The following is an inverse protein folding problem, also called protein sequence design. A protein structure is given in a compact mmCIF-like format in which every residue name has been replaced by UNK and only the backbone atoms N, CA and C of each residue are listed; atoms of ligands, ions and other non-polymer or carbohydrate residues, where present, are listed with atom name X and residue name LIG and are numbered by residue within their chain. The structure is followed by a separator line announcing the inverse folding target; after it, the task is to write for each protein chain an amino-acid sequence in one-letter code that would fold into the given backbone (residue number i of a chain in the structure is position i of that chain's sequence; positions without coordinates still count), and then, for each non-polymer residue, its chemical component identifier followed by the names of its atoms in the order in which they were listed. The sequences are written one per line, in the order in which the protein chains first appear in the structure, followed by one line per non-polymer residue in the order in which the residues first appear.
data_IF_471307437068
#
_entry.id   IF_471307437068
#
_cell.length_a   1.000
_cell.length_b   1.000
_cell.length_c   1.000
_cell.angle_alpha   90.00
_cell.angle_beta   90.00
_cell.angle_gamma   90.00
#
_symmetry.space_group_name_H-M   'P 1'
#
loop_
_entity.id
_entity.type
_entity.pdbx_description
1 polymer ?
#
# COMPACT_ATOMS: atom_id res chain seq x y z
N UNK A 1 -6.24 -2.39 4.19
CA UNK A 1 -4.51 -3.04 4.92
C UNK A 1 -4.51 -2.74 6.39
N UNK A 2 -4.02 -4.04 7.25
CA UNK A 2 -4.32 -4.22 8.51
C UNK A 2 -3.77 -3.14 9.75
N UNK A 3 -2.78 -2.01 9.28
CA UNK A 3 -2.51 -0.99 9.98
C UNK A 3 -3.11 0.17 9.53
N UNK A 4 -3.74 0.41 8.47
CA UNK A 4 -4.44 1.31 7.69
C UNK A 4 -5.75 1.60 8.96
N UNK A 5 -6.85 1.16 9.57
CA UNK A 5 -7.73 1.96 10.12
C UNK A 5 -7.03 2.72 11.38
N UNK A 6 -5.59 2.94 12.05
CA UNK A 6 -5.18 3.48 12.78
C UNK A 6 -4.24 4.29 12.34
N UNK A 7 -4.10 4.35 11.25
CA UNK A 7 -3.02 5.96 10.37
C UNK A 7 -4.33 6.84 10.10
N UNK A 8 -3.87 8.01 10.57
CA UNK A 8 -4.72 9.53 10.04
C UNK A 8 -4.90 9.83 8.54
N UNK A 9 -5.51 10.40 8.55
CA UNK A 9 -5.92 11.00 7.17
C UNK A 9 -4.81 11.70 6.57
N UNK A 10 -4.18 11.15 5.16
CA UNK A 10 -2.98 12.09 5.33
C UNK A 10 -1.70 11.57 5.55
N UNK A 11 -2.19 10.33 6.61
CA UNK A 11 -0.92 9.62 7.24
C UNK A 11 -0.51 8.41 6.05
N UNK A 12 0.61 8.09 6.45
CA UNK A 12 1.38 7.15 5.71
C UNK A 12 1.64 5.83 6.10
N UNK A 13 1.64 5.09 5.50
CA UNK A 13 2.69 3.72 5.81
C UNK A 13 3.74 3.28 5.38
N UNK A 14 4.65 2.58 5.83
CA UNK A 14 5.94 2.34 5.74
C UNK A 14 5.92 0.91 5.56
N UNK A 15 6.14 0.19 4.62
CA UNK A 15 6.26 -1.06 4.98
C UNK A 15 8.29 -1.54 4.75
N UNK A 16 8.69 -1.87 5.90
CA UNK A 16 9.82 -1.99 5.96
C UNK A 16 10.26 -3.66 6.15
N UNK A 17 10.50 -3.61 4.92
CA UNK A 17 11.47 -5.24 4.86
C UNK A 17 12.69 -5.52 3.50
N UNK A 18 13.74 -4.77 4.26
CA UNK A 18 14.73 -4.87 3.52
C UNK A 18 15.24 -6.04 2.57
N UNK A 19 14.62 -7.65 3.07
CA UNK A 19 14.79 -8.67 2.45
C UNK A 19 14.27 -8.76 1.46
N UNK A 20 13.00 -8.10 1.13
CA UNK A 20 12.10 -7.84 0.02
C UNK A 20 12.75 -7.48 -1.09
N UNK A 21 12.56 -8.38 -2.50
CA UNK A 21 13.25 -8.00 -3.68
C UNK A 21 12.52 -8.17 -5.20
N UNK A 22 11.32 -8.89 -4.56
CA UNK A 22 10.58 -8.55 -5.61
C UNK A 22 9.09 -8.49 -5.05
N UNK A 23 8.35 -8.26 -6.22
CA UNK A 23 6.94 -7.79 -5.90
C UNK A 23 5.51 -9.42 -5.55
N UNK A 24 5.91 -9.49 -6.35
CA UNK A 24 5.70 -11.48 -6.47
C UNK A 24 5.84 -12.76 -7.51
N UNK A 25 6.41 -13.57 -7.29
CA UNK A 25 6.85 -14.58 -7.87
C UNK A 25 5.78 -14.79 -9.16
N UNK A 26 4.61 -14.95 -8.91
CA UNK A 26 3.28 -15.21 -9.76
C UNK A 26 2.59 -14.61 -10.63
N UNK A 27 2.07 -13.09 -9.81
CA UNK A 27 1.55 -12.34 -10.51
C UNK A 27 2.46 -11.01 -10.68
N UNK A 28 3.61 -10.96 -10.53
CA UNK A 28 4.21 -9.87 -10.49
C UNK A 28 4.09 -9.00 -11.90
N UNK A 29 3.99 -9.57 -13.18
CA UNK A 29 3.39 -8.78 -14.59
C UNK A 29 2.28 -8.13 -14.43
N UNK A 30 1.63 -9.18 -13.97
CA UNK A 30 -0.14 -8.07 -13.55
C UNK A 30 -0.52 -7.27 -13.34
N UNK A 31 0.56 -7.45 -12.02
CA UNK A 31 0.46 -6.16 -10.63
C UNK A 31 1.57 -5.09 -11.05
N UNK A 32 2.39 -5.21 -12.37
CA UNK A 32 3.28 -4.10 -12.94
C UNK A 32 2.21 -3.84 -14.16
N UNK A 33 1.81 -4.33 -14.82
CA UNK A 33 0.35 -3.82 -15.80
C UNK A 33 -0.30 -2.99 -14.68
N UNK A 34 -1.22 -3.11 -13.59
CA UNK A 34 -2.45 -2.78 -13.10
C UNK A 34 -2.02 -1.63 -12.19
N UNK A 35 -0.87 -1.95 -11.52
CA UNK A 35 -0.61 -1.08 -10.03
C UNK A 35 -1.13 -1.22 -8.76
N UNK A 36 -1.12 -0.50 -8.24
CA UNK A 36 -1.57 -0.44 -6.60
C UNK A 36 -2.51 0.98 -6.74
N UNK A 37 -3.99 0.63 -6.49
CA UNK A 37 -4.98 2.07 -6.91
C UNK A 37 -6.12 1.38 -5.68
N UNK A 38 -6.53 2.62 -4.93
CA UNK A 38 -7.73 2.26 -4.53
C UNK A 38 -9.28 1.51 -5.13
N UNK A 39 -10.21 1.09 -4.77
CA UNK A 39 -11.40 0.65 -5.08
C UNK A 39 -11.81 1.16 -6.29
N UNK A 40 -12.21 2.28 -5.73
CA UNK A 40 -12.80 3.10 -6.99
C UNK A 40 -12.37 3.50 -8.37
N UNK A 41 -10.92 3.53 -8.75
CA UNK A 41 -10.25 3.56 -9.19
C UNK A 41 -10.83 2.51 -10.34
N UNK A 42 -10.70 1.43 -10.02
CA UNK A 42 -10.79 -0.12 -10.79
C UNK A 42 -12.87 0.09 -10.99
N UNK A 43 -13.44 0.18 -10.06
CA UNK A 43 -14.65 -0.08 -10.10
C UNK A 43 -15.52 1.00 -11.15
N UNK A 44 -15.01 2.50 -11.25
CA UNK A 44 -15.12 3.57 -12.18
C UNK A 44 -14.79 3.43 -13.34
N UNK A 45 -13.94 2.53 -14.01
CA UNK A 45 -13.56 2.28 -14.91
C UNK A 45 -13.27 0.87 -15.34
N UNK A 46 -14.93 -0.06 -15.04
CA UNK A 46 -14.67 -1.11 -15.32
C UNK A 46 -14.26 -2.26 -16.47
N UNK A 47 -14.50 -1.19 -17.62
CA UNK A 47 -14.35 -1.69 -19.31
C UNK A 47 -13.11 -2.08 -19.53
N UNK A 48 -11.89 -1.44 -18.57
CA UNK A 48 -10.99 -1.15 -18.56
C UNK A 48 -10.09 -2.66 -17.81
N UNK A 49 -10.47 -2.81 -16.82
CA UNK A 49 -10.07 -4.34 -16.14
C UNK A 49 -10.97 -5.18 -15.93
N UNK A 50 -12.03 -5.47 -16.88
CA UNK A 50 -12.76 -6.55 -16.52
C UNK A 50 -12.07 -8.03 -17.13
N UNK A 51 -11.03 -7.39 -17.77
CA UNK A 51 -10.30 -9.18 -18.32
C UNK A 51 -9.30 -9.41 -17.05
N UNK A 52 -8.76 -8.60 -16.16
CA UNK A 52 -7.86 -8.67 -15.06
C UNK A 52 -8.16 -9.70 -14.39
N UNK A 53 -7.44 -10.86 -13.97
CA UNK A 53 -7.67 -11.80 -12.54
C UNK A 53 -8.58 -10.69 -11.25
N UNK A 54 -9.75 -11.28 -10.52
CA UNK A 54 -9.65 -10.48 -9.61
C UNK A 54 -9.53 -10.06 -8.33
N UNK A 55 -8.75 -11.51 -8.56
CA UNK A 55 -7.71 -12.01 -6.84
C UNK A 55 -6.14 -10.30 -6.89
N UNK A 56 -6.06 -10.37 -8.73
CA UNK A 56 -5.03 -9.17 -9.04
C UNK A 56 -5.51 -8.11 -8.46
N UNK A 57 -6.67 -7.55 -8.48
CA UNK A 57 -7.46 -6.41 -8.56
C UNK A 57 -7.34 -5.90 -6.61
N UNK A 58 -7.98 -7.16 -6.47
CA UNK A 58 -8.36 -7.32 -4.98
C UNK A 58 -7.36 -6.90 -3.98
N UNK A 59 -6.12 -7.97 -4.44
CA UNK A 59 -4.49 -7.49 -3.76
C UNK A 59 -4.49 -5.81 -3.93
N UNK A 60 -4.64 -5.55 -5.03
CA UNK A 60 -4.30 -3.90 -5.67
C UNK A 60 -4.86 -2.86 -4.02
N UNK A 61 -6.06 -3.47 -4.08
CA UNK A 61 -7.17 -2.36 -3.18
C UNK A 61 -6.83 -2.37 -1.84
N UNK A 62 -6.53 -3.90 -1.61
CA UNK A 62 -6.23 -4.15 -0.19
C UNK A 62 -5.28 -3.69 0.44
N UNK A 63 -4.00 -3.48 -0.34
CA UNK A 63 -2.95 -2.72 0.08
C UNK A 63 -2.96 -1.38 -0.10
N UNK A 64 -3.59 -0.72 -1.11
CA UNK A 64 -3.17 0.80 -1.39
C UNK A 64 -4.68 1.57 -0.30
N UNK A 65 -5.45 0.09 -0.11
CA UNK A 65 -6.59 1.25 1.23
C UNK A 65 -7.23 2.10 0.75
N UNK A 66 -8.10 2.44 1.43
CA UNK A 66 -9.51 3.63 0.88
C UNK A 66 -9.08 5.11 0.47
N UNK A 67 -10.09 5.30 -0.16
CA UNK A 67 -9.80 6.44 -0.91
C UNK A 67 -10.95 6.45 -2.09
N UNK A 68 -10.78 7.72 -3.02
CA UNK A 68 -11.88 8.33 -4.37
C UNK A 68 -11.42 7.94 -5.27
N UNK A 69 -11.78 8.00 -6.34
CA UNK A 69 -11.78 8.48 -7.47
C UNK A 69 -12.59 8.71 -7.97
N UNK A 70 -12.56 10.32 -9.05
CA UNK A 70 -13.33 11.14 -9.51
C UNK A 70 -12.78 12.15 -10.54
N UNK A 71 -13.32 12.46 -11.52
CA UNK A 71 -12.75 13.04 -12.74
C UNK A 71 -11.47 12.35 -12.99
N UNK A 72 -10.88 11.40 -13.51
CA UNK A 72 -9.79 10.92 -13.42
C UNK A 72 -8.18 11.02 -12.60
N UNK A 73 -9.28 11.56 -10.91
CA UNK A 73 -8.33 11.65 -10.06
C UNK A 73 -8.13 11.05 -9.57
N UNK A 74 -6.86 10.29 -8.55
CA UNK A 74 -7.12 8.92 -7.30
C UNK A 74 -6.99 10.08 -5.96
N UNK A 75 -7.70 10.05 -5.08
CA UNK A 75 -7.32 10.32 -4.02
C UNK A 75 -7.37 8.88 -2.85
N UNK A 76 -6.00 8.56 -2.49
CA UNK A 76 -5.76 7.61 -1.26
C UNK A 76 -6.27 8.07 -0.40
N UNK A 77 -6.82 7.84 1.50
CA UNK A 77 -6.47 8.15 1.97
C UNK A 77 -5.26 8.35 2.93
N UNK A 78 -4.49 7.73 2.45
CA UNK A 78 -2.83 7.47 2.81
C UNK A 78 -1.90 7.18 1.94
N UNK A 79 -0.95 7.12 2.24
CA UNK A 79 0.31 6.98 1.26
C UNK A 79 0.53 5.48 2.05
N UNK A 80 1.55 4.50 1.29
CA UNK A 80 1.75 3.50 1.29
C UNK A 80 3.19 3.54 0.50
N UNK A 81 3.80 3.48 1.71
CA UNK A 81 5.48 3.02 0.64
C UNK A 81 6.29 2.07 1.40
N UNK A 82 7.01 1.78 0.55
CA UNK A 82 8.18 0.42 0.45
C UNK A 82 9.32 0.98 0.79
N UNK A 83 10.01 0.47 1.97
CA UNK A 83 11.20 0.37 2.44
C UNK A 83 11.86 -1.03 2.59
N UNK A 84 11.81 -1.34 1.00
CA UNK A 84 12.32 -2.90 0.83
C UNK A 84 13.30 -3.10 -0.31
N UNK A 85 13.92 -3.83 -0.25
CA UNK A 85 15.09 -4.35 -1.09
C UNK A 85 14.37 -4.01 -2.91
N UNK A 86 13.30 -3.79 -3.38
CA UNK A 86 12.64 -3.94 -4.52
C UNK A 86 13.28 -2.33 -5.16
N UNK A 87 13.55 -2.02 -6.22
CA UNK A 87 13.99 -1.11 -7.20
C UNK A 87 12.99 0.09 -6.60
N UNK A 88 13.62 1.61 -6.63
CA UNK A 88 12.66 2.52 -6.20
C UNK A 88 12.01 2.60 -7.32
N UNK A 89 12.22 2.52 -8.88
CA UNK A 89 11.68 2.59 -9.98
C UNK A 89 10.65 1.90 -9.85
N UNK A 90 10.37 0.40 -9.56
CA UNK A 90 9.59 -0.72 -9.50
C UNK A 90 8.82 0.01 -8.54
N UNK A 91 8.84 0.47 -7.32
CA UNK A 91 7.67 0.75 -6.69
C UNK A 91 6.80 2.17 -7.54
N UNK A 92 7.35 2.60 -7.63
CA UNK A 92 6.52 4.06 -8.63
C UNK A 92 5.62 3.33 -9.60
N UNK A 93 6.26 2.54 -9.99
CA UNK A 93 5.57 2.21 -11.47
C UNK A 93 4.58 1.42 -10.93
N UNK A 94 3.98 0.51 -9.57
CA UNK A 94 3.28 0.33 -9.23
C UNK A 94 2.28 0.92 -8.55
N UNK A 95 2.83 2.38 -8.32
CA UNK A 95 2.07 3.81 -7.75
C UNK A 95 2.38 2.77 -6.29
N UNK A 96 3.40 3.07 -5.93
CA UNK A 96 3.55 3.05 -4.30
C UNK A 96 4.73 3.96 -4.07
N UNK A 97 5.26 4.39 -3.03
CA UNK A 97 6.34 5.61 -2.61
C UNK A 97 7.32 4.42 -1.99
N UNK A 98 8.73 5.04 -2.30
CA UNK A 98 9.81 4.34 -2.01
C UNK A 98 10.45 4.80 -0.71
N UNK A 99 11.38 4.32 -0.26
CA UNK A 99 12.64 5.02 0.92
C UNK A 99 13.14 4.18 0.82
N UNK A 100 14.73 4.19 0.57
CA UNK A 100 15.58 3.37 0.88
C UNK A 100 15.83 2.73 2.79
N UNK A 101 15.62 1.13 2.13
CA UNK A 101 15.23 0.71 4.07
C UNK A 101 16.74 0.90 4.71
N UNK A 102 18.08 1.12 4.13
CA UNK A 102 18.92 1.36 4.46
C UNK A 102 19.00 2.82 5.68
N UNK A 103 18.34 3.73 5.25
CA UNK A 103 18.15 5.21 5.70
C UNK A 103 17.33 5.37 7.28
N UNK A 104 16.68 4.12 7.25
CA UNK A 104 15.87 3.96 8.15
C UNK A 104 16.21 2.74 9.72
N UNK A 105 16.31 3.35 11.09
CA UNK A 105 16.12 2.83 12.15
C UNK A 105 15.01 2.46 12.28
N UNK A 106 14.32 1.81 12.40
CA UNK A 106 12.99 1.52 13.00
C UNK A 106 12.77 2.00 14.65
N UNK A 107 14.02 1.85 14.65
CA UNK A 107 13.85 2.32 16.95
C UNK A 107 13.18 3.93 16.86
N UNK A 108 14.05 4.53 15.48
CA UNK A 108 13.57 6.57 15.27
C UNK A 108 11.90 6.31 15.40
N UNK A 109 11.01 5.46 15.02
CA UNK A 109 9.76 5.53 15.32
C UNK A 109 9.01 5.32 15.88
N UNK A 110 9.73 4.79 17.32
CA UNK A 110 9.04 4.90 18.28
C UNK A 110 9.14 6.01 19.29
N UNK A 111 8.09 6.73 18.17
CA UNK A 111 8.01 8.81 18.97
C UNK A 111 6.58 9.31 18.74
N UNK A 112 5.99 10.53 19.61
CA UNK A 112 5.03 10.58 19.27
C UNK A 112 4.30 11.64 17.63
N UNK A 113 3.45 10.53 17.45
CA UNK A 113 2.95 10.70 16.09
C UNK A 113 3.71 9.66 14.89
N UNK A 114 4.18 9.17 15.75
CA UNK A 114 4.59 7.61 14.44
C UNK A 114 4.21 6.41 15.52
N UNK A 115 4.12 5.26 14.95
CA UNK A 115 3.54 3.82 15.68
C UNK A 115 5.18 3.03 14.80
N UNK A 116 5.47 2.09 15.40
CA UNK A 116 6.11 1.34 15.23
C UNK A 116 5.46 -0.25 15.24
N UNK A 117 5.18 -0.91 14.07
CA UNK A 117 4.19 -2.26 14.19
C UNK A 117 5.02 -3.32 13.68
N UNK A 118 6.03 -4.08 14.99
CA UNK A 118 6.81 -5.01 14.83
C UNK A 118 6.04 -6.40 14.67
N UNK A 119 6.36 -7.61 13.28
CA UNK A 119 5.48 -8.30 13.14
C UNK A 119 3.86 -8.06 12.57
N UNK A 120 3.98 -6.70 11.72
CA UNK A 120 2.80 -6.25 11.28
C UNK A 120 1.69 -7.16 10.78
N UNK A 121 2.31 -7.97 10.25
CA UNK A 121 1.51 -9.20 9.36
C UNK A 121 0.49 -9.81 10.36
N UNK A 122 0.59 -10.00 11.85
CA UNK A 122 0.05 -11.03 12.39
C UNK A 122 -1.14 -9.89 13.47
N UNK A 123 -0.81 -8.42 13.37
CA UNK A 123 -1.81 -7.82 14.13
C UNK A 123 -2.43 -6.93 13.38
N UNK A 124 -3.77 -7.00 14.28
CA UNK A 124 -5.20 -6.05 14.02
C UNK A 124 -5.19 -4.83 14.72
N UNK A 125 -5.63 -3.69 14.11
CA UNK A 125 -5.69 -2.81 14.81
C UNK A 125 -7.23 -2.18 14.48
N UNK A 126 -7.62 -1.77 15.34
CA UNK A 126 -9.13 -1.04 15.40
C UNK A 126 -9.11 0.12 16.52
N UNK A 127 -9.49 0.99 15.74
CA UNK A 127 -10.04 2.41 16.70
C UNK A 127 -10.47 2.40 17.62
N UNK A 128 -10.90 2.72 19.21
CA UNK A 128 -11.54 2.79 20.28
C UNK A 128 -13.15 3.64 19.88
N UNK A 129 -12.96 4.29 19.08
CA UNK A 129 -14.02 4.84 18.71
C UNK A 129 -14.48 4.31 17.41
N UNK A 130 -14.42 3.56 16.50
CA UNK A 130 -14.81 2.82 15.86
C UNK A 130 -15.47 1.84 16.22
N UNK A 131 -16.99 1.89 17.21
CA UNK A 131 -18.04 1.43 17.48
C UNK A 131 -19.14 1.11 17.03
#
# INVERSE_FOLDING_TARGET
YKTEPVVADGGEVIIYAPHLKEISYSHGDQIREVGYHVRDYFTKQWDKFSDMPGGVLAHSTHVRGKGSFDDGNEQPRIDVTLATGIPEADCHLINLGYRDPATIDPADWQRPGALLVPNAGEILHRLKSYA
#
